data_IF_752158543103
#
_entry.id   IF_752158543103
#
_cell.length_a   1.000
_cell.length_b   1.000
_cell.length_c   1.000
_cell.angle_alpha   90.00
_cell.angle_beta   90.00
_cell.angle_gamma   90.00
#
_symmetry.space_group_name_H-M   'P 1'
#
loop_
_entity.id
_entity.type
_entity.pdbx_description
1 polymer ?
#
# COMPACT_ATOMS: atom_id res chain seq x y z
N UNK A 1 8.48 -19.54 9.64
CA UNK A 1 7.56 -18.76 10.03
C UNK A 1 7.71 -17.15 8.60
N UNK A 2 6.50 -17.14 7.56
CA UNK A 2 6.97 -16.25 6.66
C UNK A 2 6.30 -15.17 7.55
N UNK A 3 7.53 -13.98 7.34
CA UNK A 3 6.55 -12.55 8.05
C UNK A 3 5.67 -11.85 6.98
N UNK A 4 4.61 -11.78 7.59
CA UNK A 4 3.30 -11.17 7.16
C UNK A 4 3.21 -9.67 7.10
N UNK A 5 4.06 -9.32 5.60
CA UNK A 5 4.28 -8.22 5.78
C UNK A 5 2.90 -7.11 5.09
N UNK A 6 2.41 -6.20 5.47
CA UNK A 6 1.28 -5.28 5.29
C UNK A 6 1.96 -4.33 4.65
N UNK A 7 1.74 -4.30 3.20
CA UNK A 7 2.01 -3.28 2.52
C UNK A 7 0.63 -2.29 1.58
N UNK A 8 0.80 -0.74 1.54
CA UNK A 8 -0.04 -0.33 1.14
C UNK A 8 0.27 0.58 -0.28
N UNK A 9 -0.60 -0.12 -1.28
CA UNK A 9 -0.27 -0.01 -2.74
C UNK A 9 -1.58 0.99 -2.94
N UNK A 10 -1.45 2.52 -3.85
CA UNK A 10 -2.24 3.16 -4.13
C UNK A 10 -2.51 2.56 -5.53
N UNK A 11 -4.09 1.84 -5.56
CA UNK A 11 -4.72 1.74 -7.09
C UNK A 11 -4.56 2.87 -8.03
N UNK A 12 -4.51 3.88 -7.89
CA UNK A 12 -4.41 4.59 -9.00
C UNK A 12 -3.17 5.11 -9.89
N UNK A 13 -1.93 4.90 -9.16
CA UNK A 13 -0.63 5.58 -9.78
C UNK A 13 0.48 3.87 -9.44
N UNK A 14 -0.14 2.76 -8.46
CA UNK A 14 0.71 1.98 -8.14
C UNK A 14 1.95 2.13 -7.12
N UNK A 15 1.90 3.21 -6.31
CA UNK A 15 2.73 3.39 -5.48
C UNK A 15 2.79 2.87 -4.18
N UNK A 16 3.82 2.20 -3.86
CA UNK A 16 3.57 1.31 -2.48
C UNK A 16 4.42 1.66 -0.97
N UNK A 17 3.26 2.02 0.01
CA UNK A 17 3.79 2.24 1.10
C UNK A 17 3.85 1.35 2.67
N UNK A 18 4.93 1.06 3.41
CA UNK A 18 4.78 0.45 4.45
C UNK A 18 3.84 0.87 5.44
N UNK A 19 3.39 2.02 5.25
CA UNK A 19 2.15 2.45 6.08
C UNK A 19 1.16 3.48 5.38
N UNK A 20 -0.46 3.12 5.94
CA UNK A 20 -1.31 3.84 5.52
C UNK A 20 -0.89 5.22 5.39
N UNK A 21 -0.76 6.52 4.28
CA UNK A 21 -0.49 7.77 4.20
C UNK A 21 -1.73 8.68 4.04
N UNK A 22 -3.14 7.94 3.71
CA UNK A 22 -4.11 8.62 3.72
C UNK A 22 -4.55 9.66 1.79
N UNK A 23 -3.26 10.40 2.02
CA UNK A 23 -2.90 11.00 0.64
C UNK A 23 -1.80 10.14 0.00
N UNK A 24 -1.79 9.63 -1.42
CA UNK A 24 -0.93 9.48 -2.31
C UNK A 24 -0.41 10.85 -2.64
N UNK A 25 1.28 10.14 -1.76
CA UNK A 25 2.43 11.30 -2.58
C UNK A 25 2.49 11.43 -3.99
N UNK A 26 2.70 10.19 -5.23
CA UNK A 26 2.46 10.36 -6.36
C UNK A 26 1.27 10.92 -6.75
N UNK A 27 0.03 10.41 -6.67
CA UNK A 27 -0.89 10.90 -7.69
C UNK A 27 -1.64 11.90 -6.56
N UNK A 28 -1.16 12.36 -5.63
CA UNK A 28 -1.89 13.12 -4.81
C UNK A 28 -3.48 12.92 -4.45
N UNK A 29 -4.35 11.36 -4.77
CA UNK A 29 -5.50 11.20 -4.57
C UNK A 29 -5.63 10.76 -3.44
N UNK A 30 -7.08 10.76 -2.59
CA UNK A 30 -7.18 10.90 -1.36
C UNK A 30 -8.03 9.03 -1.32
N UNK A 31 -7.82 8.35 -0.18
CA UNK A 31 -8.20 7.19 -0.03
C UNK A 31 -7.81 6.08 -1.55
N UNK A 32 -6.91 6.33 -1.95
CA UNK A 32 -6.71 5.29 -3.20
C UNK A 32 -5.89 4.07 -2.75
N UNK A 33 -5.61 4.25 -1.29
CA UNK A 33 -4.33 3.19 -1.05
C UNK A 33 -5.53 1.81 -0.26
N UNK A 34 -4.57 0.55 -1.12
CA UNK A 34 -5.59 -0.19 -0.72
C UNK A 34 -4.15 -1.63 0.43
N UNK A 35 -4.45 -1.85 1.58
CA UNK A 35 -3.54 -2.88 1.98
C UNK A 35 -3.62 -4.18 1.46
N UNK A 36 -2.30 -4.37 1.09
CA UNK A 36 -2.23 -6.03 0.17
C UNK A 36 -1.24 -6.66 1.69
N UNK A 37 -1.85 -7.65 2.23
CA UNK A 37 -0.80 -8.46 2.61
C UNK A 37 -0.24 -9.61 2.08
N UNK A 38 0.91 -9.59 1.18
CA UNK A 38 1.74 -10.23 0.46
C UNK A 38 2.07 -11.61 1.92
N UNK A 39 1.89 -12.60 2.00
CA UNK A 39 2.12 -14.02 2.51
C UNK A 39 3.06 -14.72 1.44
N UNK A 40 4.10 -14.13 1.56
CA UNK A 40 5.22 -15.13 0.67
C UNK A 40 5.75 -16.15 1.40
N UNK A 41 5.22 -17.42 0.36
CA UNK A 41 5.81 -18.62 1.17
C UNK A 41 7.05 -19.31 1.47
#
# INVERSE_FOLDING_TARGET
MAKIKTTFTCQECGYQSAKWLGKCPECNQWNSFSEEETFKP
#
